data_IF_875015848552
#
_entry.id   IF_875015848552
#
_cell.length_a   1.000
_cell.length_b   1.000
_cell.length_c   1.000
_cell.angle_alpha   90.00
_cell.angle_beta   90.00
_cell.angle_gamma   90.00
#
_symmetry.space_group_name_H-M   'P 1'
#
loop_
_entity.id
_entity.type
_entity.pdbx_description
1 polymer ?
#
# COMPACT_ATOMS: atom_id res chain seq x y z
N UNK A 1 9.77 -4.07 27.48
CA UNK A 1 9.90 -4.31 25.92
C UNK A 1 11.06 -3.02 26.18
N UNK A 2 12.28 -3.48 26.26
CA UNK A 2 13.27 -2.49 25.59
C UNK A 2 13.39 -1.85 23.97
N UNK A 3 13.24 -0.41 24.29
CA UNK A 3 13.25 0.42 22.97
C UNK A 3 14.15 -0.38 21.67
N UNK A 4 15.43 -1.08 22.24
CA UNK A 4 16.08 -1.25 21.38
C UNK A 4 15.81 -2.28 20.91
N UNK A 5 14.69 -3.40 21.36
CA UNK A 5 14.16 -4.17 21.47
C UNK A 5 13.20 -4.11 20.11
N UNK A 6 12.34 -3.31 20.14
CA UNK A 6 11.26 -2.61 19.52
C UNK A 6 11.80 -2.29 18.19
N UNK A 7 12.86 -1.37 17.89
CA UNK A 7 13.34 -1.13 16.40
C UNK A 7 14.09 -2.64 16.06
N UNK A 8 14.43 -3.27 16.84
CA UNK A 8 14.89 -4.71 15.76
C UNK A 8 13.59 -5.58 15.25
N UNK A 9 12.77 -5.36 15.53
CA UNK A 9 11.29 -5.81 15.45
C UNK A 9 10.95 -5.05 14.05
N UNK A 10 11.16 -3.68 13.99
CA UNK A 10 10.88 -2.71 12.95
C UNK A 10 11.49 -2.92 11.66
N UNK A 11 13.15 -2.76 11.73
CA UNK A 11 13.82 -2.47 10.96
C UNK A 11 14.89 -3.86 11.27
N UNK A 12 14.69 -5.20 11.34
CA UNK A 12 15.53 -6.18 11.06
C UNK A 12 16.93 -5.66 10.63
N UNK A 13 18.17 -6.72 11.00
CA UNK A 13 19.19 -6.13 10.24
C UNK A 13 19.03 -6.93 9.09
N UNK A 14 19.12 -8.48 8.76
CA UNK A 14 18.18 -9.26 7.82
C UNK A 14 16.59 -9.44 7.30
N UNK A 15 16.43 -9.40 6.03
CA UNK A 15 15.60 -9.74 5.37
C UNK A 15 15.29 -11.32 5.24
N UNK A 16 14.19 -11.60 5.75
CA UNK A 16 13.84 -13.14 6.11
C UNK A 16 12.56 -13.96 6.01
N UNK A 17 12.23 -14.81 5.36
CA UNK A 17 10.47 -14.90 5.62
C UNK A 17 10.07 -15.87 6.76
N UNK A 18 10.38 -15.17 7.94
CA UNK A 18 10.85 -16.08 9.70
C UNK A 18 9.49 -14.51 10.01
N UNK A 19 8.43 -14.87 10.81
CA UNK A 19 7.32 -13.79 10.79
C UNK A 19 7.58 -14.34 12.39
N UNK A 20 7.91 -13.51 13.14
CA UNK A 20 7.44 -13.42 14.78
C UNK A 20 6.82 -12.32 15.43
N UNK A 21 5.50 -12.48 15.10
CA UNK A 21 4.59 -11.27 15.35
C UNK A 21 3.38 -12.29 15.38
N UNK A 22 1.97 -11.31 15.96
CA UNK A 22 0.74 -11.46 16.10
C UNK A 22 0.08 -12.26 15.02
N UNK A 23 -0.42 -13.36 14.56
CA UNK A 23 -1.38 -13.79 13.43
C UNK A 23 -1.81 -12.93 12.66
N UNK A 24 -2.98 -11.90 13.35
CA UNK A 24 -3.70 -11.20 13.28
C UNK A 24 -2.92 -10.13 12.32
N UNK A 25 -1.74 -9.32 13.00
CA UNK A 25 -1.05 -8.37 12.08
C UNK A 25 -0.74 -9.37 10.91
N UNK A 26 -0.29 -10.04 10.85
CA UNK A 26 -0.05 -10.46 9.41
C UNK A 26 -0.99 -11.11 8.33
N UNK A 27 -2.34 -11.52 8.82
CA UNK A 27 -3.59 -11.69 8.19
C UNK A 27 -3.82 -10.47 7.42
N UNK A 28 -3.91 -9.29 8.14
CA UNK A 28 -4.53 -7.54 7.98
C UNK A 28 -3.28 -7.38 7.30
N UNK A 29 -2.26 -7.81 7.12
CA UNK A 29 -1.04 -6.80 6.51
C UNK A 29 -1.65 -7.75 5.16
N UNK A 30 -2.52 -8.65 4.94
CA UNK A 30 -2.33 -9.39 3.43
C UNK A 30 -3.57 -8.49 2.70
N UNK A 31 -4.50 -8.47 3.92
CA UNK A 31 -5.72 -7.74 3.60
C UNK A 31 -5.64 -6.12 2.65
N UNK A 32 -4.80 -5.46 3.45
CA UNK A 32 -3.90 -4.03 3.25
C UNK A 32 -3.84 -3.96 1.77
N UNK A 33 -2.67 -5.26 1.99
CA UNK A 33 -1.75 -5.70 0.24
C UNK A 33 -2.94 -5.46 -0.80
N UNK A 34 -3.80 -6.26 -0.42
CA UNK A 34 -4.71 -6.95 -1.85
C UNK A 34 -5.71 -5.18 -1.89
N UNK A 35 -6.57 -4.71 -0.51
CA UNK A 35 -6.50 -3.69 -0.98
C UNK A 35 -5.81 -2.26 -1.39
N UNK A 36 -5.02 -2.36 -1.17
CA UNK A 36 -3.55 -1.36 -1.86
C UNK A 36 -3.62 -1.46 -3.02
N UNK A 37 -3.65 -3.02 -3.95
CA UNK A 37 -3.54 -3.36 -5.11
C UNK A 37 -4.91 -2.84 -6.26
N UNK A 38 -5.91 -3.36 -5.18
CA UNK A 38 -7.32 -2.66 -5.94
C UNK A 38 -7.78 -1.31 -6.42
N UNK A 39 -6.89 -0.27 -5.36
CA UNK A 39 -7.61 0.83 -5.72
C UNK A 39 -6.47 1.32 -6.66
N UNK A 40 -5.22 0.92 -6.35
CA UNK A 40 -4.17 1.54 -7.47
C UNK A 40 -4.80 1.44 -8.91
N UNK A 41 -5.18 0.16 -9.08
CA UNK A 41 -5.74 -0.28 -10.40
C UNK A 41 -7.16 0.70 -10.58
N UNK A 42 -7.93 0.25 -9.98
CA UNK A 42 -9.21 1.23 -9.97
C UNK A 42 -8.45 2.87 -10.35
N UNK A 43 -7.81 3.68 -9.68
CA UNK A 43 -7.22 4.85 -10.05
C UNK A 43 -6.63 4.65 -11.08
N UNK A 44 -6.15 3.82 -12.04
CA UNK A 44 -4.89 3.58 -13.05
C UNK A 44 -6.14 3.47 -14.05
N UNK A 45 -7.14 2.55 -14.12
CA UNK A 45 -8.25 1.74 -15.24
C UNK A 45 -9.13 2.55 -15.47
N UNK A 46 -10.03 3.04 -14.35
CA UNK A 46 -11.34 3.56 -14.31
C UNK A 46 -11.16 5.17 -14.88
N UNK A 47 -12.08 5.55 -16.02
CA UNK A 47 -12.41 6.43 -16.68
C UNK A 47 -11.53 7.96 -16.78
N UNK A 48 -12.79 7.95 -15.27
CA UNK A 48 -12.26 9.15 -14.32
C UNK A 48 -10.96 8.85 -12.87
N UNK A 49 -10.08 7.97 -12.94
CA UNK A 49 -9.54 7.52 -11.82
C UNK A 49 -9.83 7.11 -10.18
N UNK A 50 -11.08 7.37 -10.80
CA UNK A 50 -11.93 7.11 -9.18
C UNK A 50 -12.29 8.67 -8.55
N UNK A 51 -11.67 9.69 -9.75
CA UNK A 51 -12.15 11.13 -8.49
C UNK A 51 -13.63 11.33 -8.97
N UNK A 52 -14.49 11.20 -9.93
CA UNK A 52 -16.26 11.52 -10.14
C UNK A 52 -16.84 10.73 -9.31
N UNK A 53 -16.48 9.19 -9.32
CA UNK A 53 -17.47 8.02 -8.94
C UNK A 53 -17.38 7.94 -7.57
N UNK A 54 -16.28 8.02 -7.12
CA UNK A 54 -15.80 7.61 -5.59
C UNK A 54 -15.51 8.47 -4.67
N UNK A 55 -14.74 9.60 -5.42
CA UNK A 55 -14.14 10.84 -4.44
C UNK A 55 -15.03 12.03 -4.63
N UNK A 56 -16.63 12.15 -5.62
CA UNK A 56 -17.29 13.04 -6.06
C UNK A 56 -16.91 14.35 -6.38
N UNK A 57 -16.05 14.39 -7.22
CA UNK A 57 -14.74 15.67 -7.32
C UNK A 57 -15.29 16.11 -8.91
N UNK A 58 -16.00 17.22 -9.13
CA UNK A 58 -16.39 17.37 -10.39
C UNK A 58 -15.27 17.72 -11.75
N UNK A 59 -15.29 16.76 -12.51
CA UNK A 59 -13.98 16.64 -13.35
C UNK A 59 -14.87 17.73 -14.91
N UNK A 60 -15.74 17.95 -14.94
CA UNK A 60 -16.44 18.63 -16.08
C UNK A 60 -16.13 20.39 -15.78
N UNK A 61 -14.77 20.37 -15.63
CA UNK A 61 -14.23 21.87 -15.55
C UNK A 61 -12.64 21.94 -16.00
N UNK A 62 -12.40 23.13 -16.14
CA UNK A 62 -11.04 23.71 -16.27
C UNK A 62 -10.33 22.54 -15.78
N UNK A 63 -9.46 22.04 -16.61
CA UNK A 63 -8.17 21.01 -15.97
C UNK A 63 -8.70 19.89 -15.52
N UNK A 64 -10.07 19.19 -15.50
CA UNK A 64 -10.71 17.92 -15.48
C UNK A 64 -9.39 16.73 -15.96
N UNK A 65 -9.12 16.56 -16.87
CA UNK A 65 -8.05 15.92 -17.75
C UNK A 65 -6.43 15.92 -16.63
N UNK A 66 -6.54 17.05 -15.78
CA UNK A 66 -5.39 16.87 -15.17
C UNK A 66 -5.88 16.48 -14.06
N UNK A 67 -7.17 16.70 -13.08
CA UNK A 67 -7.63 15.79 -12.07
C UNK A 67 -7.26 14.33 -12.29
N UNK A 68 -7.89 13.80 -13.27
CA UNK A 68 -8.07 12.72 -13.82
C UNK A 68 -6.02 11.76 -13.83
N UNK A 69 -5.19 12.83 -14.83
CA UNK A 69 -3.91 12.31 -14.89
C UNK A 69 -3.08 12.69 -13.10
N UNK A 70 -3.74 13.34 -12.19
CA UNK A 70 -3.17 13.17 -10.79
C UNK A 70 -3.34 11.93 -10.16
N UNK A 71 -4.50 11.39 -10.18
CA UNK A 71 -5.54 10.23 -9.63
C UNK A 71 -4.52 9.05 -10.32
N UNK A 72 -4.19 9.07 -11.76
CA UNK A 72 -3.85 7.99 -12.58
C UNK A 72 -2.22 7.47 -11.53
N UNK A 73 -1.67 8.82 -11.37
CA UNK A 73 -0.37 8.92 -10.87
C UNK A 73 -0.06 8.43 -9.05
N UNK A 74 -1.61 8.55 -8.72
CA UNK A 74 -1.46 8.34 -7.35
C UNK A 74 -1.70 6.97 -7.66
N UNK A 75 -2.83 6.41 -8.37
CA UNK A 75 -2.54 4.61 -8.63
C UNK A 75 -1.22 4.00 -8.83
N UNK A 76 -0.13 5.01 -9.61
CA UNK A 76 0.44 4.39 -10.29
C UNK A 76 1.58 3.77 -8.90
N UNK A 77 1.46 4.97 -7.76
CA UNK A 77 2.22 5.09 -6.67
C UNK A 77 1.84 4.61 -5.95
N UNK A 78 0.76 3.65 -5.50
CA UNK A 78 -0.04 2.67 -4.61
C UNK A 78 0.23 1.53 -5.20
N UNK A 79 0.17 1.26 -6.71
CA UNK A 79 0.52 -0.17 -7.39
C UNK A 79 2.26 -0.39 -6.89
N UNK A 80 2.93 0.55 -7.41
CA UNK A 80 4.44 0.36 -6.88
C UNK A 80 5.16 -0.03 -5.41
N UNK A 81 3.66 0.73 -4.44
CA UNK A 81 3.60 0.42 -3.14
C UNK A 81 3.30 -1.42 -3.59
N UNK A 82 2.38 -1.30 -3.57
CA UNK A 82 1.33 -2.76 -2.82
C UNK A 82 2.03 -3.91 -3.54
N UNK A 83 2.96 -3.91 -5.27
CA UNK A 83 4.35 -4.83 -5.00
C UNK A 83 5.26 -4.76 -4.42
N UNK A 84 5.66 -4.08 -3.66
CA UNK A 84 6.79 -3.71 -2.66
C UNK A 84 5.85 -5.22 -1.17
N UNK A 85 5.02 -4.73 -0.63
CA UNK A 85 3.87 -5.72 -0.16
C UNK A 85 3.62 -6.73 -0.34
N UNK A 86 3.42 -7.09 -1.19
CA UNK A 86 2.86 -8.87 -1.87
C UNK A 86 4.41 -9.31 -1.78
N UNK A 87 5.68 -8.30 -2.41
CA UNK A 87 7.32 -8.96 -2.16
C UNK A 87 7.57 -9.69 -0.32
N UNK A 88 6.83 -8.72 0.25
CA UNK A 88 7.21 -9.14 1.54
C UNK A 88 6.38 -9.64 2.07
N UNK A 89 4.55 -9.88 1.75
CA UNK A 89 4.16 -11.19 2.20
C UNK A 89 4.64 -12.61 2.02
N UNK A 90 4.74 -12.73 0.46
CA UNK A 90 5.37 -13.53 -0.38
C UNK A 90 6.75 -14.47 0.26
N UNK A 91 7.86 -13.43 0.84
CA UNK A 91 9.38 -13.67 0.42
C UNK A 91 9.78 -13.19 1.93
N UNK A 92 9.93 -11.97 2.44
CA UNK A 92 10.23 -10.99 3.60
C UNK A 92 9.20 -11.19 4.48
N UNK A 93 8.55 -11.81 5.51
CA UNK A 93 7.87 -11.19 6.12
C UNK A 93 7.84 -10.92 7.42
N UNK A 94 9.49 -10.91 7.57
CA UNK A 94 9.69 -10.30 9.05
C UNK A 94 10.08 -8.96 8.89
N UNK A 95 9.74 -8.41 7.43
CA UNK A 95 9.90 -6.67 7.01
C UNK A 95 8.21 -6.54 7.54
N UNK A 96 7.02 -6.95 7.49
CA UNK A 96 5.55 -6.48 7.82
C UNK A 96 5.72 -5.51 9.21
N UNK A 97 6.78 -5.48 9.83
CA UNK A 97 6.01 -4.45 10.78
C UNK A 97 6.41 -3.10 10.49
N UNK A 98 7.90 -3.35 9.45
CA UNK A 98 8.22 -2.04 8.83
C UNK A 98 7.42 -1.48 7.82
N UNK A 99 6.56 -2.31 7.00
CA UNK A 99 5.80 -2.29 6.39
C UNK A 99 4.75 -1.24 6.79
N UNK A 100 3.83 -1.68 8.07
CA UNK A 100 2.85 -0.95 8.97
C UNK A 100 3.32 0.33 9.51
N UNK A 101 4.57 0.65 9.42
CA UNK A 101 5.45 2.28 9.51
C UNK A 101 4.97 2.97 8.51
N UNK A 102 5.41 2.43 7.48
CA UNK A 102 5.42 3.26 6.02
C UNK A 102 4.00 2.99 5.15
N UNK A 103 3.33 2.50 5.93
CA UNK A 103 1.80 2.54 4.94
C UNK A 103 0.84 3.87 5.24
#
# INVERSE_FOLDING_TARGET
>A
MSEKSLFKKILPEAATNTYIGHPIAYYFFILLTLVTIGRSLIHMLAPDGGAQSIASININVVGGETIIGIFGQWGLSQLLLGIVFLIVVVRYRNLIPLMYVIT
#
